data_IF_760806210440
#
_entry.id   IF_760806210440
#
_cell.length_a   1.000
_cell.length_b   1.000
_cell.length_c   1.000
_cell.angle_alpha   90.00
_cell.angle_beta   90.00
_cell.angle_gamma   90.00
#
_symmetry.space_group_name_H-M   'P 1'
#
loop_
_entity.id
_entity.type
_entity.pdbx_description
1 polymer ?
#
# COMPACT_ATOMS: atom_id res chain seq x y z
N UNK A 1 -35.03 -49.19 64.50
CA UNK A 1 -34.62 -50.04 63.00
C UNK A 1 -35.15 -49.14 62.51
N UNK A 2 -34.04 -48.75 61.17
CA UNK A 2 -33.82 -47.91 60.20
C UNK A 2 -34.92 -46.51 59.79
N UNK A 3 -34.65 -45.76 60.23
CA UNK A 3 -35.26 -43.84 59.85
C UNK A 3 -34.83 -44.13 58.23
N UNK A 4 -36.21 -43.61 57.52
CA UNK A 4 -36.26 -43.15 56.23
C UNK A 4 -35.70 -41.96 55.72
N UNK A 5 -34.37 -41.92 55.26
CA UNK A 5 -33.42 -40.39 54.74
C UNK A 5 -34.49 -40.60 53.19
N UNK A 6 -35.20 -38.96 53.02
CA UNK A 6 -35.55 -38.77 52.08
C UNK A 6 -33.93 -37.44 51.19
N UNK A 7 -33.81 -37.94 50.60
CA UNK A 7 -32.04 -37.25 50.02
C UNK A 7 -33.38 -36.31 48.66
N UNK A 8 -32.94 -35.11 49.52
CA UNK A 8 -33.55 -34.00 47.90
C UNK A 8 -32.35 -33.89 46.76
N UNK A 9 -33.47 -34.17 45.91
CA UNK A 9 -32.48 -34.20 44.25
C UNK A 9 -32.66 -32.53 43.99
N UNK A 10 -31.83 -31.69 44.52
CA UNK A 10 -31.83 -30.86 43.59
C UNK A 10 -30.58 -30.47 42.69
N UNK A 11 -30.85 -30.80 41.33
CA UNK A 11 -30.16 -30.44 40.44
C UNK A 11 -30.64 -28.55 40.32
N UNK A 12 -29.49 -28.09 40.07
CA UNK A 12 -29.15 -26.58 39.63
C UNK A 12 -28.42 -26.42 38.65
N UNK A 13 -29.25 -26.57 37.82
CA UNK A 13 -28.28 -26.33 36.18
C UNK A 13 -28.32 -25.31 36.10
N UNK A 14 -27.23 -24.25 36.54
CA UNK A 14 -26.72 -23.48 35.85
C UNK A 14 -26.48 -22.94 34.59
N UNK A 15 -27.73 -22.22 33.66
CA UNK A 15 -27.46 -22.19 32.07
C UNK A 15 -26.43 -20.75 32.13
N UNK A 16 -25.08 -21.28 31.87
CA UNK A 16 -24.35 -20.35 31.65
C UNK A 16 -24.84 -19.55 29.75
N UNK A 17 -25.42 -18.49 29.99
CA UNK A 17 -25.75 -17.72 28.69
C UNK A 17 -24.42 -17.02 28.73
N UNK A 18 -23.52 -17.69 28.01
CA UNK A 18 -22.56 -17.06 26.66
C UNK A 18 -23.08 -16.59 26.05
N UNK A 19 -23.51 -14.99 26.07
CA UNK A 19 -23.59 -13.91 24.70
C UNK A 19 -22.70 -13.46 24.57
N UNK A 20 -21.89 -14.17 23.91
CA UNK A 20 -20.57 -13.38 23.13
C UNK A 20 -20.34 -13.33 21.69
N UNK A 21 -21.12 -12.63 20.93
CA UNK A 21 -21.51 -12.63 19.97
C UNK A 21 -19.92 -11.71 19.29
N UNK A 22 -19.11 -12.18 19.00
CA UNK A 22 -18.23 -12.26 17.57
C UNK A 22 -17.83 -12.72 16.99
N UNK A 23 -18.56 -13.18 15.88
CA UNK A 23 -18.15 -14.15 14.59
C UNK A 23 -16.71 -13.91 14.39
N UNK A 24 -15.77 -14.91 14.95
CA UNK A 24 -14.69 -14.69 14.92
C UNK A 24 -13.91 -14.56 13.07
N UNK A 25 -14.23 -13.81 12.30
CA UNK A 25 -14.05 -13.97 10.50
C UNK A 25 -13.94 -13.05 10.05
N UNK A 26 -13.33 -11.63 11.41
CA UNK A 26 -13.12 -10.26 10.76
C UNK A 26 -11.62 -10.15 10.57
N UNK A 27 -11.21 -10.06 9.34
CA UNK A 27 -9.89 -10.28 8.82
C UNK A 27 -8.94 -9.14 10.08
N UNK A 28 -8.24 -9.61 10.52
CA UNK A 28 -7.11 -9.03 11.71
C UNK A 28 -6.60 -7.94 10.11
N UNK A 29 -6.84 -6.96 10.29
CA UNK A 29 -6.00 -5.48 9.59
C UNK A 29 -4.90 -5.29 10.24
N UNK A 30 -3.87 -4.73 9.93
CA UNK A 30 -2.78 -4.25 10.25
C UNK A 30 -2.95 -2.79 10.09
N UNK A 31 -2.36 -2.27 11.00
CA UNK A 31 -2.51 -1.06 11.59
C UNK A 31 -1.69 0.12 10.22
N UNK A 32 -2.26 0.56 9.57
CA UNK A 32 -1.95 1.89 8.95
C UNK A 32 -0.49 2.76 9.49
N UNK A 33 0.86 2.65 9.37
CA UNK A 33 2.11 3.62 9.99
C UNK A 33 1.54 4.75 10.55
N UNK A 34 2.11 4.89 11.64
CA UNK A 34 1.50 6.23 12.66
C UNK A 34 2.00 7.49 11.49
N UNK A 35 3.45 7.16 11.08
CA UNK A 35 4.20 8.33 10.33
C UNK A 35 4.74 8.34 8.79
N UNK A 36 4.53 9.05 7.86
CA UNK A 36 5.26 9.15 6.58
C UNK A 36 6.33 8.70 6.22
N UNK A 37 7.18 7.59 5.32
CA UNK A 37 8.67 7.48 5.43
C UNK A 37 8.82 8.16 4.07
N UNK A 38 9.92 8.68 3.85
CA UNK A 38 10.39 8.83 2.64
C UNK A 38 11.73 8.40 2.19
N UNK A 39 11.48 8.45 0.41
CA UNK A 39 12.12 7.60 0.08
C UNK A 39 12.87 8.33 -1.07
N UNK A 40 13.97 7.23 -1.84
CA UNK A 40 15.22 8.27 -3.36
C UNK A 40 14.84 7.14 -4.25
N UNK A 41 14.29 7.80 -5.46
CA UNK A 41 14.62 6.78 -6.06
C UNK A 41 15.82 7.56 -6.93
N UNK A 42 16.76 6.73 -7.99
CA UNK A 42 17.38 7.28 -8.71
C UNK A 42 17.08 6.95 -10.58
N UNK A 43 17.36 7.69 -11.29
CA UNK A 43 17.24 7.65 -13.00
C UNK A 43 17.39 6.05 -13.25
N UNK A 44 16.82 5.18 -13.82
CA UNK A 44 16.80 4.29 -14.15
C UNK A 44 18.06 3.92 -15.49
N UNK A 45 17.72 5.10 -16.18
CA UNK A 45 18.60 5.14 -17.40
C UNK A 45 19.83 5.75 -17.37
N UNK A 46 20.12 6.54 -16.26
CA UNK A 46 21.45 6.80 -16.35
C UNK A 46 22.17 6.61 -15.21
N UNK A 47 21.35 6.19 -14.00
CA UNK A 47 22.13 5.61 -12.80
C UNK A 47 23.12 4.72 -12.90
N UNK A 48 23.60 3.48 -11.96
CA UNK A 48 24.49 2.48 -11.45
C UNK A 48 23.06 1.27 -11.91
N UNK A 49 23.08 0.37 -12.28
CA UNK A 49 22.45 -0.97 -11.88
C UNK A 49 22.11 -1.32 -10.58
N UNK A 50 23.34 -0.56 -9.78
CA UNK A 50 23.10 -0.94 -8.09
C UNK A 50 22.22 0.16 -7.71
N UNK A 51 21.62 0.82 -8.48
CA UNK A 51 21.09 2.01 -7.68
C UNK A 51 19.49 1.48 -7.55
N UNK A 52 18.28 2.48 -6.35
CA UNK A 52 17.24 1.55 -6.11
C UNK A 52 16.22 2.93 -7.46
N UNK A 53 15.79 2.36 -8.33
CA UNK A 53 15.42 3.22 -9.74
C UNK A 53 14.03 3.22 -9.61
N UNK A 54 13.16 1.94 -8.58
CA UNK A 54 12.17 1.47 -8.57
C UNK A 54 11.37 1.92 -7.18
N UNK A 55 9.92 2.04 -7.20
CA UNK A 55 9.37 2.02 -6.09
C UNK A 55 8.76 0.58 -5.74
N UNK A 56 8.53 -0.01 -4.58
CA UNK A 56 7.62 -1.16 -4.63
C UNK A 56 6.56 -0.58 -3.15
N UNK A 57 4.87 -0.88 -3.84
CA UNK A 57 4.37 0.03 -2.58
C UNK A 57 4.23 -1.11 -1.74
N UNK A 58 4.31 -2.26 -2.33
CA UNK A 58 4.08 -3.64 -1.18
C UNK A 58 5.04 -3.51 0.15
N UNK A 59 6.44 -3.12 0.00
CA UNK A 59 6.95 -3.12 0.99
C UNK A 59 7.55 -1.47 1.58
N UNK A 60 6.69 -0.59 0.63
CA UNK A 60 7.05 1.11 1.53
C UNK A 60 8.51 1.24 0.96
N UNK A 61 9.24 0.62 -0.07
CA UNK A 61 11.00 0.73 -0.34
C UNK A 61 11.01 0.87 -1.55
N UNK A 62 12.43 1.61 -1.95
CA UNK A 62 13.16 2.30 -3.15
C UNK A 62 13.90 0.79 -3.13
N UNK A 63 13.96 0.00 -4.30
CA UNK A 63 14.53 -0.92 -4.83
C UNK A 63 14.78 -1.12 -6.34
N UNK A 64 16.00 -2.13 -5.96
CA UNK A 64 17.01 -2.30 -7.20
C UNK A 64 16.19 -3.13 -8.25
N UNK A 65 15.93 -2.78 -9.96
CA UNK A 65 15.59 -3.84 -10.39
C UNK A 65 16.15 -4.85 -11.05
N UNK A 66 17.50 -4.99 -10.77
CA UNK A 66 18.04 -5.91 -11.59
C UNK A 66 18.09 -7.26 -10.31
N UNK A 67 17.67 -6.98 -9.27
CA UNK A 67 17.64 -8.12 -8.19
C UNK A 67 16.45 -8.30 -7.65
N UNK A 68 15.39 -7.29 -7.97
CA UNK A 68 13.95 -7.15 -7.61
C UNK A 68 12.87 -6.96 -8.98
N UNK A 69 12.11 -7.79 -8.79
CA UNK A 69 10.74 -7.60 -10.04
C UNK A 69 9.80 -7.05 -9.31
N UNK A 70 9.37 -7.19 -8.04
CA UNK A 70 8.52 -7.14 -7.26
C UNK A 70 8.21 -5.31 -7.14
N UNK A 71 8.32 -4.54 -7.86
CA UNK A 71 8.63 -3.07 -8.12
C UNK A 71 6.72 -2.46 -8.99
N UNK A 72 6.56 -1.53 -8.59
CA UNK A 72 5.33 -0.82 -8.41
C UNK A 72 5.13 0.23 -9.78
N UNK A 73 6.62 1.46 -9.71
CA UNK A 73 6.90 2.08 -10.75
C UNK A 73 8.16 2.86 -10.56
N UNK A 74 8.47 3.08 -12.25
CA UNK A 74 10.77 2.88 -11.75
C UNK A 74 10.00 4.92 -11.88
N UNK A 75 11.35 5.53 -11.69
CA UNK A 75 11.69 6.86 -12.08
C UNK A 75 12.75 6.87 -13.34
N UNK A 76 12.11 7.72 -14.22
CA UNK A 76 13.52 8.26 -14.89
C UNK A 76 13.59 9.74 -15.39
N UNK A 77 14.31 10.55 -15.95
CA UNK A 77 14.44 11.33 -16.31
C UNK A 77 14.60 11.07 -18.31
N UNK A 78 13.53 12.01 -18.93
CA UNK A 78 13.50 11.83 -20.17
C UNK A 78 14.68 12.55 -21.03
N UNK A 79 14.88 12.21 -22.49
CA UNK A 79 15.71 13.07 -22.77
C UNK A 79 15.54 14.57 -23.27
N UNK A 80 14.69 14.92 -22.78
CA UNK A 80 14.27 16.26 -23.11
C UNK A 80 14.41 16.90 -21.39
N UNK A 81 14.74 15.69 -20.63
CA UNK A 81 15.10 16.66 -19.34
C UNK A 81 13.73 16.14 -18.55
N UNK A 82 12.45 15.88 -18.87
CA UNK A 82 11.20 15.50 -18.14
C UNK A 82 11.72 14.64 -16.70
N UNK A 83 11.54 14.83 -15.81
CA UNK A 83 11.13 13.94 -14.70
C UNK A 83 10.19 12.87 -14.96
N UNK A 84 9.99 11.59 -14.93
CA UNK A 84 8.85 10.84 -15.25
C UNK A 84 8.65 10.12 -14.16
N UNK A 85 7.28 9.44 -13.90
CA UNK A 85 7.10 7.61 -13.27
C UNK A 85 6.80 6.99 -14.10
N UNK A 86 7.05 5.96 -14.27
CA UNK A 86 6.41 5.00 -15.06
C UNK A 86 5.86 3.78 -14.35
N UNK A 87 4.34 3.91 -14.01
CA UNK A 87 3.61 2.87 -13.48
C UNK A 87 4.38 1.32 -14.97
N UNK A 88 4.53 0.26 -13.55
CA UNK A 88 4.96 -1.08 -14.28
C UNK A 88 4.01 -1.53 -15.23
N UNK A 89 2.72 -1.23 -15.26
CA UNK A 89 1.61 -1.40 -16.08
C UNK A 89 2.03 -1.16 -17.54
N UNK A 90 3.10 0.30 -17.84
CA UNK A 90 3.76 0.41 -19.02
C UNK A 90 4.63 -0.24 -19.86
N UNK A 91 5.00 -1.05 -18.89
CA UNK A 91 6.71 -1.76 -18.70
C UNK A 91 6.15 -2.98 -19.48
N UNK A 92 5.56 -3.56 -18.66
CA UNK A 92 4.89 -5.10 -18.32
C UNK A 92 3.59 -5.47 -18.63
N UNK A 93 3.63 -5.75 -20.22
CA UNK A 93 2.31 -5.76 -20.32
C UNK A 93 1.16 -6.90 -19.80
N UNK A 94 1.76 -8.17 -19.39
CA UNK A 94 1.10 -8.80 -18.10
C UNK A 94 0.59 -8.13 -17.24
N UNK A 95 0.95 -7.04 -16.33
CA UNK A 95 0.26 -6.46 -15.19
C UNK A 95 -0.82 -5.21 -15.33
N UNK A 96 -1.72 -5.42 -15.59
CA UNK A 96 -2.93 -4.17 -15.19
C UNK A 96 -3.06 -3.86 -14.35
N UNK A 97 -2.34 -3.44 -13.18
CA UNK A 97 -3.23 -3.02 -12.24
C UNK A 97 -2.58 -1.99 -11.63
N UNK A 98 -1.32 -1.90 -11.72
CA UNK A 98 0.03 -0.80 -11.08
C UNK A 98 -0.68 0.52 -12.03
N UNK A 99 -1.15 1.75 -11.09
CA UNK A 99 -1.19 2.74 -11.63
C UNK A 99 -0.97 3.84 -10.83
N UNK A 100 -0.93 5.23 -11.28
CA UNK A 100 0.03 6.54 -10.63
C UNK A 100 -1.48 7.38 -10.94
N UNK A 101 -2.10 8.30 -9.89
CA UNK A 101 -2.90 9.48 -10.47
C UNK A 101 -2.47 10.62 -9.55
N UNK A 102 -2.24 11.41 -10.37
CA UNK A 102 -1.68 12.74 -9.84
C UNK A 102 -3.14 13.32 -9.49
N UNK A 103 -2.99 14.00 -7.93
CA UNK A 103 -4.21 14.59 -7.53
C UNK A 103 -4.23 15.95 -6.73
N UNK A 104 -5.14 16.88 -6.98
CA UNK A 104 -5.26 18.53 -6.98
C UNK A 104 -5.11 18.32 -5.64
N UNK A 105 -5.28 17.53 -4.64
CA UNK A 105 -5.55 18.33 -3.22
C UNK A 105 -3.89 17.86 -2.45
N UNK A 106 -3.88 18.20 -1.19
CA UNK A 106 -2.68 18.42 -0.67
C UNK A 106 -2.50 16.78 -0.26
N UNK A 107 -1.04 16.31 0.32
CA UNK A 107 -1.03 15.18 0.92
C UNK A 107 -1.62 14.66 2.28
N UNK A 108 -1.59 15.49 3.31
CA UNK A 108 -2.29 15.88 4.71
C UNK A 108 -3.74 15.71 4.38
N UNK A 109 -4.80 16.14 2.91
CA UNK A 109 -5.83 15.92 2.94
C UNK A 109 -5.87 14.65 1.95
N UNK A 110 -5.13 14.08 1.06
CA UNK A 110 -5.88 13.21 0.79
C UNK A 110 -5.96 11.81 1.63
N UNK A 111 -7.13 11.70 2.00
CA UNK A 111 -7.58 10.61 3.45
C UNK A 111 -7.73 9.43 2.89
N UNK A 112 -7.91 9.24 1.69
CA UNK A 112 -8.56 7.99 0.94
C UNK A 112 -8.03 7.85 -0.84
N UNK A 113 -7.73 6.88 -1.08
CA UNK A 113 -7.37 7.07 -2.40
C UNK A 113 -8.62 6.50 -3.26
N UNK A 114 -8.32 7.71 -4.68
CA UNK A 114 -9.81 7.19 -5.59
C UNK A 114 -10.09 6.10 -5.97
N UNK A 115 -10.98 5.33 -6.52
CA UNK A 115 -11.25 4.45 -7.48
C UNK A 115 -10.95 4.20 -8.52
N UNK A 116 -11.26 5.11 -9.04
CA UNK A 116 -10.57 5.14 -10.43
C UNK A 116 -9.85 6.35 -11.28
N UNK A 117 -9.43 6.47 -12.30
CA UNK A 117 -8.33 7.48 -12.71
C UNK A 117 -7.55 7.17 -13.08
N UNK A 118 -6.65 6.29 -12.27
CA UNK A 118 -5.37 5.71 -12.49
C UNK A 118 -4.97 5.50 -13.92
N UNK A 119 -3.31 6.34 -14.16
CA UNK A 119 -2.89 6.56 -15.61
C UNK A 119 -1.79 4.96 -15.49
N UNK A 120 -2.03 3.98 -16.28
CA UNK A 120 -1.10 3.12 -16.17
C UNK A 120 -0.33 2.33 -17.35
N UNK A 121 -0.95 2.99 -18.21
CA UNK A 121 -0.04 2.30 -19.81
C UNK A 121 1.04 3.29 -20.03
N UNK A 122 0.90 4.25 -19.58
CA UNK A 122 1.85 5.96 -19.97
C UNK A 122 1.98 6.33 -18.47
N UNK A 123 3.65 7.22 -18.82
CA UNK A 123 4.18 8.13 -17.75
C UNK A 123 3.31 8.89 -17.19
N UNK A 124 3.81 9.72 -16.09
CA UNK A 124 3.26 10.36 -15.65
C UNK A 124 4.10 11.53 -15.07
N UNK A 125 3.99 12.94 -15.59
CA UNK A 125 5.34 14.08 -15.01
C UNK A 125 5.14 14.00 -13.63
N UNK A 126 6.94 14.17 -13.28
CA UNK A 126 7.01 14.81 -11.49
C UNK A 126 7.24 15.60 -11.75
N UNK A 127 6.72 16.35 -10.49
CA UNK A 127 7.25 18.08 -10.22
C UNK A 127 7.58 18.15 -8.31
N UNK A 128 8.07 18.86 -8.09
CA UNK A 128 7.74 19.29 -6.23
C UNK A 128 6.64 20.19 -5.88
N UNK A 129 6.24 19.11 -4.66
CA UNK A 129 4.45 19.25 -4.36
C UNK A 129 4.05 18.89 -5.09
N UNK A 130 3.72 18.16 -6.19
CA UNK A 130 2.96 17.03 -6.78
C UNK A 130 2.36 16.09 -5.73
N UNK A 131 1.00 15.56 -5.84
CA UNK A 131 0.91 15.04 -4.91
C UNK A 131 -0.11 13.50 -5.82
N UNK A 132 0.18 12.21 -5.23
CA UNK A 132 -0.30 11.02 -6.00
C UNK A 132 -0.89 10.27 -5.45
N UNK A 133 -2.26 9.65 -5.48
CA UNK A 133 -2.48 8.50 -5.23
C UNK A 133 -1.72 7.73 -5.91
N UNK A 134 -1.29 6.37 -5.51
CA UNK A 134 -0.23 5.15 -5.92
C UNK A 134 -1.16 3.65 -5.76
N UNK A 135 -1.69 3.15 -6.58
CA UNK A 135 -2.04 1.91 -6.41
C UNK A 135 -0.95 0.62 -7.01
N UNK A 136 -0.62 -0.22 -5.99
CA UNK A 136 0.48 -1.06 -6.38
C UNK A 136 -0.18 -2.42 -7.67
N UNK A 137 0.92 -3.24 -8.25
CA UNK A 137 0.19 -4.75 -8.90
C UNK A 137 -0.57 -5.26 -7.66
N UNK A 138 -1.22 -6.34 -8.25
CA UNK A 138 -1.38 -7.62 -8.06
C UNK A 138 -0.73 -8.13 -6.81
N UNK A 139 -0.82 -8.09 -5.29
CA UNK A 139 0.57 -9.33 -4.72
C UNK A 139 0.70 -10.26 -4.83
N UNK A 140 1.57 -11.00 -5.31
CA UNK A 140 1.64 -12.79 -6.03
C UNK A 140 1.47 -14.10 -4.48
N UNK A 141 2.17 -13.20 -3.61
CA UNK A 141 2.30 -13.89 -2.45
C UNK A 141 0.56 -14.41 -2.09
N UNK A 142 -0.43 -13.59 -2.75
CA UNK A 142 -1.73 -13.49 -2.48
C UNK A 142 -2.57 -14.84 -3.56
N UNK A 143 -1.64 -14.58 -4.45
CA UNK A 143 -2.15 -16.15 -5.79
C UNK A 143 -3.16 -15.20 -6.08
N UNK A 144 -4.75 -15.70 -6.70
CA UNK A 144 -5.63 -15.00 -7.22
C UNK A 144 -6.92 -14.27 -6.63
N UNK A 145 -5.71 -13.93 -5.50
CA UNK A 145 -6.62 -12.65 -4.60
C UNK A 145 -6.33 -11.29 -5.27
N UNK A 146 -7.51 -10.60 -5.50
CA UNK A 146 -7.38 -9.20 -5.99
C UNK A 146 -6.63 -8.32 -4.37
N UNK A 147 -5.76 -8.31 -4.24
CA UNK A 147 -4.73 -7.49 -3.33
C UNK A 147 -3.94 -6.51 -3.98
N UNK A 148 -4.43 -5.81 -4.19
CA UNK A 148 -3.76 -4.34 -4.02
C UNK A 148 -3.63 -3.61 -2.93
N UNK A 149 -2.35 -3.03 -2.86
CA UNK A 149 -2.02 -1.71 -1.92
C UNK A 149 -2.23 -0.24 -2.28
N UNK A 150 -2.58 0.54 -1.72
CA UNK A 150 -2.54 2.09 -1.89
C UNK A 150 -1.84 2.99 -1.43
N UNK A 151 -0.99 3.88 -2.15
CA UNK A 151 -0.76 4.41 -0.93
C UNK A 151 -0.74 6.17 -1.76
N UNK A 152 -0.34 7.28 -0.87
CA UNK A 152 -0.56 8.65 -1.28
C UNK A 152 1.43 8.77 -1.30
N UNK A 153 1.38 9.73 -2.07
CA UNK A 153 3.17 9.98 -2.47
C UNK A 153 3.27 11.70 -2.13
N UNK A 154 3.82 12.24 -2.23
CA UNK A 154 4.34 13.45 -2.46
C UNK A 154 5.76 13.82 -2.21
N UNK A 155 5.97 14.30 -3.80
CA UNK A 155 7.50 14.45 -4.32
C UNK A 155 8.21 15.70 -3.75
N UNK A 156 9.13 15.48 -3.16
CA UNK A 156 9.97 16.51 -2.13
C UNK A 156 10.66 17.11 -2.72
N UNK A 157 11.38 16.39 -3.61
CA UNK A 157 12.30 17.14 -4.48
C UNK A 157 12.92 16.37 -5.99
N UNK A 158 13.33 16.85 -6.93
CA UNK A 158 13.74 16.13 -7.92
C UNK A 158 15.00 17.01 -8.45
N UNK A 159 15.84 16.44 -8.24
CA UNK A 159 17.38 16.76 -9.47
C UNK A 159 17.47 16.02 -10.31
N UNK A 160 17.32 17.11 -11.42
CA UNK A 160 17.35 16.10 -12.31
C UNK A 160 19.14 16.53 -13.11
N UNK A 161 20.11 16.43 -12.37
CA UNK A 161 21.55 16.95 -12.39
C UNK A 161 22.20 15.44 -12.02
N UNK A 162 21.64 15.52 -10.86
CA UNK A 162 21.92 13.92 -10.18
C UNK A 162 21.33 13.05 -10.46
N UNK A 163 20.32 13.11 -10.80
CA UNK A 163 19.37 12.11 -11.38
C UNK A 163 18.44 11.01 -10.41
N UNK A 164 17.74 12.31 -9.82
CA UNK A 164 17.43 11.40 -8.26
C UNK A 164 15.68 12.56 -8.06
N UNK A 165 15.07 11.67 -7.69
CA UNK A 165 13.80 12.31 -6.67
C UNK A 165 13.65 11.71 -5.29
N UNK A 166 13.27 12.84 -4.36
CA UNK A 166 12.89 11.93 -3.64
C UNK A 166 11.68 12.46 -2.86
N UNK A 167 10.61 11.92 -2.41
CA UNK A 167 9.23 11.64 -2.09
C UNK A 167 9.20 11.49 -0.33
N UNK A 168 7.70 11.82 -0.19
CA UNK A 168 7.56 11.49 1.20
C UNK A 168 5.97 10.35 0.91
N UNK A 169 5.62 9.40 1.63
CA UNK A 169 4.67 8.32 0.73
C UNK A 169 4.18 8.25 2.57
N UNK A 170 2.87 6.74 2.26
CA UNK A 170 2.25 6.82 3.26
C UNK A 170 1.38 5.25 2.73
N UNK A 171 1.49 4.25 2.95
CA UNK A 171 1.15 2.87 2.23
C UNK A 171 0.17 2.54 3.13
N UNK A 172 -0.96 1.84 2.48
CA UNK A 172 -2.32 1.08 3.24
C UNK A 172 -1.45 -0.29 3.30
N UNK A 173 -1.52 -1.20 4.18
CA UNK A 173 -0.52 -2.68 4.15
C UNK A 173 -2.08 -3.38 4.22
N UNK A 174 -2.93 -2.97 4.05
CA UNK A 174 -4.10 -3.70 3.73
C UNK A 174 -4.78 -4.01 2.59
N UNK A 175 -5.00 -5.21 2.17
CA UNK A 175 -5.42 -5.65 0.76
C UNK A 175 -6.77 -4.68 0.37
N UNK A 176 -6.84 -4.17 -0.84
CA UNK A 176 -8.27 -3.45 -1.20
C UNK A 176 -8.29 -2.30 -0.37
N UNK A 177 -7.97 -1.82 0.58
CA UNK A 177 -8.20 -0.93 1.53
C UNK A 177 -7.74 0.44 1.23
N UNK A 178 -8.68 1.43 0.37
CA UNK A 178 -7.81 2.97 0.47
C UNK A 178 -7.59 3.69 0.92
N UNK A 179 -8.02 3.55 2.68
CA UNK A 179 -7.65 4.46 3.87
C UNK A 179 -6.52 5.14 3.79
N UNK A 180 -5.79 6.46 3.87
CA UNK A 180 -4.59 6.66 3.84
C UNK A 180 -4.68 8.00 4.85
N UNK A 181 -5.00 7.42 5.83
CA UNK A 181 -4.81 7.92 7.58
C UNK A 181 -3.51 6.99 8.20
N UNK A 182 -2.82 7.82 8.81
CA UNK A 182 -1.51 7.70 9.53
C UNK A 182 -2.49 7.25 10.51
N UNK A 183 -2.26 6.01 11.46
CA UNK A 183 -2.35 5.05 12.79
C UNK A 183 -4.05 4.74 12.56
N UNK A 184 -4.59 4.23 11.31
CA UNK A 184 -5.87 4.02 11.59
C UNK A 184 -5.73 2.97 10.90
N UNK A 185 -6.62 2.24 11.85
CA UNK A 185 -7.33 0.86 11.81
C UNK A 185 -8.76 0.92 11.31
N UNK A 186 -9.37 0.20 10.20
CA UNK A 186 -10.33 -0.17 9.87
C UNK A 186 -10.95 -1.47 9.97
#
# INVERSE_FOLDING_TARGET
MSVIRYIPVAVLAAIVALTGCGSGTEPILIPIPDETREAVMVDVTTGSIGDPSAFDIITGESVRTDQFSGWDFVFQIAEDGSALWWPRSAIIEEDEDSGLLLVSRGFDDLLEAPEDGYVQLESVPVAVGDVFAARSRRDPALGNLRCRRYAKVEILDVDTVEGTVSFRHLVNPNCEQRKLVPGAED
#
